data_IF_772933667596
#
_entry.id   IF_772933667596
#
_cell.length_a   1.000
_cell.length_b   1.000
_cell.length_c   1.000
_cell.angle_alpha   90.00
_cell.angle_beta   90.00
_cell.angle_gamma   90.00
#
_symmetry.space_group_name_H-M   'P 1'
#
loop_
_entity.id
_entity.type
_entity.pdbx_description
1 polymer ?
#
# COMPACT_ATOMS: atom_id res chain seq x y z
N UNK A 1 -4.66 20.33 17.28
CA UNK A 1 -4.10 18.93 17.13
C UNK A 1 -4.70 17.72 16.38
N UNK A 2 -3.95 17.80 15.14
CA UNK A 2 -4.71 16.41 14.65
C UNK A 2 -4.05 15.19 15.04
N UNK A 3 -4.90 14.14 14.53
CA UNK A 3 -4.62 12.68 14.82
C UNK A 3 -3.26 12.55 14.00
N UNK A 4 -2.49 12.06 15.10
CA UNK A 4 -0.86 11.42 13.95
C UNK A 4 -0.95 10.41 13.95
N UNK A 5 -2.00 9.52 14.63
CA UNK A 5 -1.81 7.83 15.12
C UNK A 5 -1.93 6.86 13.60
N UNK A 6 -2.29 6.34 13.12
CA UNK A 6 -2.33 5.22 12.04
C UNK A 6 -3.91 5.13 11.91
N UNK A 7 -4.79 5.50 10.87
CA UNK A 7 -6.19 5.54 10.66
C UNK A 7 -6.92 4.64 9.88
N UNK A 8 -7.65 3.53 10.44
CA UNK A 8 -7.78 2.56 9.37
C UNK A 8 -9.69 3.12 8.75
N UNK A 9 -10.36 3.35 8.00
CA UNK A 9 -11.46 3.37 7.90
C UNK A 9 -12.23 2.22 7.28
N UNK A 10 -12.80 1.25 7.25
CA UNK A 10 -13.68 0.39 6.35
C UNK A 10 -14.98 0.48 6.35
N UNK A 11 -15.52 0.05 5.02
CA UNK A 11 -16.75 -0.18 4.63
C UNK A 11 -16.57 -1.73 4.03
N UNK A 12 -17.11 -2.39 4.38
CA UNK A 12 -16.75 -3.97 4.13
C UNK A 12 -18.49 -4.09 3.62
N UNK A 13 -18.57 -4.68 2.91
CA UNK A 13 -20.29 -5.31 2.62
C UNK A 13 -20.28 -6.30 2.45
N UNK A 14 -19.68 -7.67 2.34
CA UNK A 14 -19.67 -9.25 2.49
C UNK A 14 -18.70 -9.30 3.68
N UNK A 15 -18.99 -10.54 4.68
CA UNK A 15 -18.08 -10.89 5.66
C UNK A 15 -16.56 -11.25 4.70
N UNK A 16 -15.63 -11.16 6.04
CA UNK A 16 -14.29 -11.04 5.19
C UNK A 16 -13.58 -12.04 4.50
N UNK A 17 -14.26 -13.22 5.04
CA UNK A 17 -13.73 -14.52 4.71
C UNK A 17 -13.91 -15.03 3.53
N UNK A 18 -14.65 -14.13 3.18
CA UNK A 18 -15.44 -13.95 0.95
C UNK A 18 -14.11 -13.34 0.58
N UNK A 19 -12.99 -12.82 0.88
CA UNK A 19 -12.64 -12.08 0.31
C UNK A 19 -11.14 -12.61 -0.13
N UNK A 20 -11.30 -12.64 -1.45
CA UNK A 20 -9.73 -13.31 -2.47
C UNK A 20 -9.09 -12.50 -3.11
N UNK A 21 -8.83 -11.35 -2.86
CA UNK A 21 -7.95 -10.53 -3.42
C UNK A 21 -7.94 -9.44 -2.40
N UNK A 22 -6.64 -8.39 -2.29
CA UNK A 22 -6.65 -7.43 -1.74
C UNK A 22 -5.90 -6.40 -2.63
N UNK A 23 -6.67 -5.37 -3.05
CA UNK A 23 -5.81 -3.91 -4.07
C UNK A 23 -5.76 -3.04 -3.33
N UNK A 24 -4.33 -2.89 -3.52
CA UNK A 24 -4.01 -1.88 -2.36
C UNK A 24 -3.15 -0.30 -3.69
N UNK A 25 -3.89 0.59 -3.30
CA UNK A 25 -3.63 1.88 -4.26
C UNK A 25 -2.54 2.66 -3.32
N UNK A 26 -1.41 2.95 -3.68
CA UNK A 26 -0.32 3.63 -3.10
C UNK A 26 0.00 4.85 -3.33
N UNK A 27 -0.51 6.39 -2.55
CA UNK A 27 0.22 7.31 -3.40
C UNK A 27 1.95 7.55 -3.28
N UNK A 28 2.82 8.35 -4.50
CA UNK A 28 3.74 8.54 -4.84
C UNK A 28 4.72 8.70 -3.42
N UNK A 29 6.22 8.28 -3.01
CA UNK A 29 6.19 8.92 -1.97
C UNK A 29 6.29 8.22 -0.23
N UNK A 30 5.06 7.45 -0.83
CA UNK A 30 4.60 7.02 0.76
C UNK A 30 5.28 6.17 1.35
N UNK A 31 6.79 5.96 0.38
CA UNK A 31 7.80 5.09 1.50
C UNK A 31 8.55 6.18 2.43
N UNK A 32 8.44 7.20 2.40
CA UNK A 32 9.03 8.33 3.16
C UNK A 32 7.96 8.60 4.24
N UNK A 33 7.13 8.27 4.59
CA UNK A 33 6.29 8.56 5.80
C UNK A 33 6.07 7.54 6.57
N UNK A 34 6.43 8.04 8.08
CA UNK A 34 7.10 7.56 9.21
C UNK A 34 6.15 5.89 9.30
N UNK A 35 4.81 6.12 9.26
CA UNK A 35 3.98 4.91 9.35
C UNK A 35 4.41 3.57 8.04
N UNK A 36 5.26 3.79 7.23
CA UNK A 36 5.41 3.07 5.81
C UNK A 36 5.50 1.68 6.47
N UNK A 37 5.86 1.04 6.96
CA UNK A 37 6.20 -0.02 7.35
C UNK A 37 5.12 -0.75 8.31
N UNK A 38 4.40 0.13 9.16
CA UNK A 38 3.34 -0.28 9.86
C UNK A 38 1.82 -1.00 9.22
N UNK A 39 1.76 -0.17 8.41
CA UNK A 39 0.61 -0.42 7.28
C UNK A 39 0.78 -1.67 6.61
N UNK A 40 2.45 -1.69 5.84
CA UNK A 40 2.91 -2.34 4.88
C UNK A 40 2.88 -3.59 5.52
N UNK A 41 2.87 -3.78 7.45
CA UNK A 41 2.72 -5.40 8.15
C UNK A 41 1.42 -5.46 8.19
N UNK A 42 0.47 -4.42 8.90
CA UNK A 42 -1.10 -4.93 8.68
C UNK A 42 -1.76 -5.41 7.43
N UNK A 43 -1.04 -5.25 6.57
CA UNK A 43 -1.74 -5.85 5.26
C UNK A 43 -1.55 -6.98 4.57
N UNK A 44 0.26 -7.33 5.24
CA UNK A 44 0.37 -8.57 4.87
C UNK A 44 0.12 -9.17 5.82
N UNK A 45 -0.25 -9.27 7.05
CA UNK A 45 -1.29 -9.96 7.87
C UNK A 45 -2.24 -10.48 7.63
N UNK A 46 -3.35 -9.09 7.14
CA UNK A 46 -4.56 -9.09 6.57
C UNK A 46 -4.26 -10.65 5.47
N UNK A 47 -3.62 -10.03 4.21
CA UNK A 47 -3.44 -11.23 3.26
C UNK A 47 -3.44 -12.78 3.89
N UNK A 48 -2.41 -12.91 4.63
CA UNK A 48 -2.07 -14.45 5.65
C UNK A 48 -3.45 -14.85 6.09
N UNK A 49 -3.61 -13.99 6.87
CA UNK A 49 -4.96 -14.37 7.46
C UNK A 49 -5.95 -15.05 6.82
N UNK A 50 -6.32 -14.07 5.86
CA UNK A 50 -7.61 -14.58 4.82
C UNK A 50 -7.25 -15.28 3.31
N UNK A 51 -5.81 -16.20 4.32
CA UNK A 51 -5.46 -16.54 2.84
C UNK A 51 -5.36 -16.15 1.21
N UNK A 52 -5.30 -14.93 0.89
CA UNK A 52 -5.63 -14.07 -0.57
C UNK A 52 -4.17 -13.19 -0.93
N UNK A 53 -4.80 -13.42 -2.20
CA UNK A 53 -3.44 -12.59 -2.48
C UNK A 53 -3.59 -11.27 -2.37
N UNK A 54 -2.48 -10.01 -2.88
CA UNK A 54 -2.90 -9.01 -2.18
C UNK A 54 -1.59 -8.71 -3.38
N UNK A 55 -2.29 -7.33 -3.98
CA UNK A 55 -1.72 -6.79 -5.15
C UNK A 55 -1.57 -5.40 -4.78
N UNK A 56 -0.37 -5.01 -4.72
CA UNK A 56 -0.13 -3.46 -5.04
C UNK A 56 -0.02 -2.41 -5.78
N UNK A 57 -0.40 -1.58 -6.21
CA UNK A 57 -0.35 -0.56 -6.97
C UNK A 57 0.46 1.01 -6.71
N UNK A 58 1.53 1.20 -7.17
CA UNK A 58 2.14 2.35 -7.04
C UNK A 58 3.50 3.01 -7.85
N UNK A 59 4.52 3.27 -7.55
CA UNK A 59 5.37 3.64 -7.90
C UNK A 59 6.76 3.05 -7.74
N UNK A 60 7.83 2.47 -8.83
CA UNK A 60 8.54 1.33 -9.01
C UNK A 60 9.58 1.49 -7.48
N UNK A 61 9.85 2.34 -6.95
CA UNK A 61 10.54 2.56 -5.43
C UNK A 61 9.76 1.85 -4.30
N UNK A 62 8.68 2.57 -4.60
CA UNK A 62 7.55 2.41 -3.45
C UNK A 62 7.50 0.42 -3.30
N UNK A 63 7.17 -0.07 -4.70
CA UNK A 63 7.12 -1.48 -4.89
C UNK A 63 7.94 -1.94 -4.53
N UNK A 64 9.26 -1.83 -4.93
CA UNK A 64 10.70 -2.48 -4.44
C UNK A 64 10.72 -2.62 -2.73
N UNK A 65 10.63 -1.77 -2.23
CA UNK A 65 10.70 -1.86 -0.70
C UNK A 65 9.54 -2.83 -0.14
N UNK A 66 8.15 -2.56 -1.16
CA UNK A 66 7.28 -3.52 0.02
C UNK A 66 7.46 -5.00 -0.18
N UNK A 67 8.51 -5.17 -1.59
CA UNK A 67 8.70 -6.74 -2.74
C UNK A 67 9.87 -6.93 -1.56
N UNK A 68 10.49 -6.32 -0.67
CA UNK A 68 11.79 -6.34 0.09
C UNK A 68 11.31 -6.82 1.39
N UNK A 69 10.37 -5.65 2.14
CA UNK A 69 9.45 -6.36 3.41
C UNK A 69 9.04 -7.45 3.33
N UNK A 70 8.13 -8.01 2.27
CA UNK A 70 7.16 -8.68 2.04
C UNK A 70 8.18 -10.56 2.19
N UNK A 71 8.78 -10.57 1.05
CA UNK A 71 9.61 -11.27 0.74
C UNK A 71 10.81 -11.91 2.49
N UNK A 72 11.47 -11.24 3.06
CA UNK A 72 11.55 -11.22 3.97
C UNK A 72 11.24 -11.50 5.25
N UNK A 73 10.13 -10.91 5.24
CA UNK A 73 9.03 -11.23 7.10
C UNK A 73 8.12 -12.19 6.70
N UNK A 74 7.27 -12.15 5.12
CA UNK A 74 5.98 -12.63 5.16
C UNK A 74 6.09 -13.22 3.70
N UNK A 75 7.07 -14.32 3.89
CA UNK A 75 7.25 -15.56 2.28
C UNK A 75 6.03 -16.11 2.30
N UNK A 76 5.13 -16.57 3.10
CA UNK A 76 3.77 -17.33 2.86
C UNK A 76 2.95 -16.24 2.38
N UNK A 77 2.84 -14.90 2.08
CA UNK A 77 2.32 -13.93 1.56
C UNK A 77 1.97 -14.08 0.05
N UNK A 78 1.26 -14.13 -0.87
CA UNK A 78 1.34 -14.48 -2.29
C UNK A 78 0.65 -12.81 -2.59
N UNK A 79 2.41 -11.92 -2.88
CA UNK A 79 1.95 -10.33 -2.92
C UNK A 79 2.44 -10.21 -4.79
N UNK A 80 1.96 -9.65 -5.37
CA UNK A 80 2.07 -9.25 -6.59
C UNK A 80 1.95 -7.41 -6.54
N UNK A 81 2.87 -6.68 -7.68
CA UNK A 81 3.26 -5.75 -8.08
C UNK A 81 2.84 -5.11 -9.41
N UNK A 82 2.08 -4.01 -9.59
CA UNK A 82 2.02 -3.37 -10.55
C UNK A 82 2.37 -2.04 -10.88
N UNK A 83 2.81 -1.40 -11.74
CA UNK A 83 3.13 0.00 -11.51
C UNK A 83 1.48 1.19 -11.82
N UNK A 84 1.90 2.41 -11.13
CA UNK A 84 1.25 3.24 -11.07
C UNK A 84 1.65 4.47 -11.27
N UNK A 85 1.74 4.93 -12.73
CA UNK A 85 3.05 6.11 -12.61
C UNK A 85 2.08 7.73 -11.97
N UNK A 86 0.92 8.00 -11.98
CA UNK A 86 0.23 8.65 -11.61
C UNK A 86 -1.03 7.75 -10.68
N UNK A 87 -1.06 9.27 -9.57
CA UNK A 87 -2.36 8.80 -9.04
C UNK A 87 -3.64 8.73 -9.93
N UNK A 88 -3.89 9.52 -10.79
CA UNK A 88 -4.81 10.09 -12.03
C UNK A 88 -5.49 8.45 -12.46
N UNK A 89 -4.66 7.42 -12.39
CA UNK A 89 -4.80 6.05 -13.03
C UNK A 89 -5.85 5.25 -12.13
N UNK A 90 -5.84 5.91 -10.40
CA UNK A 90 -6.27 5.33 -9.86
C UNK A 90 -7.72 4.83 -9.66
N UNK A 91 -8.48 5.59 -10.41
CA UNK A 91 -10.22 5.45 -10.74
C UNK A 91 -9.81 4.27 -12.04
N UNK A 92 -9.03 3.93 -12.96
CA UNK A 92 -9.04 2.66 -13.29
C UNK A 92 -9.20 1.11 -12.57
N UNK A 93 -8.55 1.06 -12.07
CA UNK A 93 -8.57 0.17 -11.19
C UNK A 93 -9.92 -0.40 -10.65
N UNK A 94 -10.67 0.78 -10.82
CA UNK A 94 -12.25 -0.28 -10.64
C UNK A 94 -12.85 -1.24 -11.66
N UNK A 95 -12.16 -0.92 -12.53
CA UNK A 95 -12.47 -2.22 -13.90
C UNK A 95 -12.07 -3.04 -13.55
N UNK A 96 -10.99 -3.26 -12.29
CA UNK A 96 -10.38 -4.48 -12.28
C UNK A 96 -10.53 -5.39 -10.88
N UNK A 97 -11.78 -4.25 -9.99
CA UNK A 97 -11.94 -5.11 -8.69
C UNK A 97 -12.98 -5.27 -8.76
N UNK A 98 -13.29 -7.11 -8.32
CA UNK A 98 -14.61 -7.50 -8.31
C UNK A 98 -15.30 -7.64 -6.89
N UNK A 99 -16.80 -8.00 -6.71
CA UNK A 99 -17.24 -8.29 -5.48
C UNK A 99 -16.40 -8.61 -4.16
N UNK A 100 -15.39 -10.20 -4.46
CA UNK A 100 -14.84 -10.28 -3.43
C UNK A 100 -13.41 -9.90 -3.68
N UNK A 101 -13.05 -8.84 -3.95
CA UNK A 101 -11.83 -7.95 -3.65
C UNK A 101 -12.46 -7.12 -2.38
N UNK A 102 -11.37 -6.38 -1.32
CA UNK A 102 -11.51 -5.68 -0.56
C UNK A 102 -10.22 -4.57 -1.33
N UNK A 103 -10.37 -3.64 -1.86
CA UNK A 103 -9.79 -2.39 -2.20
C UNK A 103 -9.46 -1.31 -1.23
N UNK A 104 -8.28 -1.15 -1.48
CA UNK A 104 -7.48 -0.33 0.05
C UNK A 104 -7.06 0.45 -0.51
N UNK A 105 -7.07 1.98 -0.15
CA UNK A 105 -6.37 2.89 -0.38
C UNK A 105 -5.28 3.43 0.54
N UNK A 106 -4.10 3.63 0.26
CA UNK A 106 -3.41 4.36 1.57
C UNK A 106 -3.44 5.86 1.16
N UNK A 107 -3.67 7.31 1.98
CA UNK A 107 -3.68 7.95 1.76
C UNK A 107 -2.51 8.73 2.50
N UNK A 108 -2.84 10.54 2.00
CA UNK A 108 -1.92 11.27 2.52
C UNK A 108 -2.23 11.83 3.83
N UNK A 109 -1.66 12.91 4.75
CA UNK A 109 -2.20 13.67 5.24
C UNK A 109 -1.68 15.01 4.84
N UNK A 110 -2.55 16.12 4.57
CA UNK A 110 -2.64 17.46 4.48
C UNK A 110 -0.65 17.84 4.75
N UNK A 111 0.09 18.70 3.89
CA UNK A 111 1.72 18.43 4.54
C UNK A 111 2.09 17.34 4.65
N UNK A 112 2.22 16.18 4.39
CA UNK A 112 3.14 15.10 4.33
C UNK A 112 4.09 15.01 2.98
N UNK A 113 4.49 14.42 3.12
CA UNK A 113 5.66 13.77 1.42
C UNK A 113 5.04 13.37 0.45
N UNK A 114 4.05 12.45 0.84
CA UNK A 114 3.03 12.07 -0.32
C UNK A 114 2.20 12.86 -0.12
N UNK A 115 1.98 13.16 -0.11
CA UNK A 115 0.34 14.57 -0.60
C UNK A 115 0.77 15.02 -1.49
N UNK A 116 -0.51 14.63 -2.41
CA UNK A 116 -0.89 15.46 -3.68
C UNK A 116 -2.11 16.08 -3.63
N UNK A 117 -2.55 16.90 -4.55
CA UNK A 117 -3.17 17.65 -4.36
C UNK A 117 -4.74 16.82 -5.03
N UNK A 118 -4.19 16.13 -6.25
CA UNK A 118 -5.11 14.99 -6.76
C UNK A 118 -5.68 14.05 -5.40
N UNK A 119 -4.74 13.87 -4.43
CA UNK A 119 -5.93 13.19 -3.20
C UNK A 119 -7.10 14.10 -2.30
N UNK A 120 -7.21 14.99 -2.40
CA UNK A 120 -8.22 15.91 -2.76
C UNK A 120 -9.36 15.25 -2.76
N UNK A 121 -9.05 14.90 -3.79
CA UNK A 121 -10.55 14.34 -5.02
C UNK A 121 -10.81 13.10 -4.97
N UNK A 122 -10.12 12.34 -3.69
CA UNK A 122 -10.33 11.38 -3.19
C UNK A 122 -11.64 11.04 -2.72
N UNK A 123 -12.57 11.43 -1.89
CA UNK A 123 -14.02 11.26 -1.59
C UNK A 123 -14.76 11.01 -2.72
N UNK A 124 -14.55 11.81 -3.94
CA UNK A 124 -15.49 11.72 -4.98
C UNK A 124 -15.03 10.77 -5.68
N UNK A 125 -14.11 10.21 -5.78
CA UNK A 125 -13.45 9.41 -7.13
C UNK A 125 -13.94 8.02 -6.27
N UNK A 126 -13.59 7.96 -4.98
CA UNK A 126 -14.18 6.56 -4.36
C UNK A 126 -15.63 6.55 -4.28
N UNK A 127 -16.65 7.88 -4.25
CA UNK A 127 -17.83 7.69 -4.21
C UNK A 127 -18.30 7.50 -5.78
N UNK A 128 -17.52 7.69 -6.36
CA UNK A 128 -18.19 7.66 -8.13
C UNK A 128 -17.81 6.14 -8.81
N UNK A 129 -16.42 6.04 -8.34
CA UNK A 129 -15.93 4.95 -8.86
C UNK A 129 -15.89 3.33 -8.54
N UNK A 130 -16.23 3.53 -7.17
CA UNK A 130 -16.03 2.34 -5.82
C UNK A 130 -17.17 2.49 -4.85
N UNK A 131 -18.44 3.27 -5.14
CA UNK A 131 -19.76 2.99 -4.38
C UNK A 131 -19.74 1.59 -4.31
N UNK A 132 -20.14 0.52 -4.71
CA UNK A 132 -20.19 -0.78 -4.82
C UNK A 132 -18.91 -2.00 -3.72
N UNK A 133 -17.92 -1.52 -3.80
CA UNK A 133 -16.72 -2.19 -3.23
C UNK A 133 -16.52 -2.36 -2.19
N UNK A 134 -15.90 -3.51 -1.39
CA UNK A 134 -15.24 -3.49 0.13
C UNK A 134 -14.03 -2.83 -0.69
N UNK A 135 -14.18 -1.44 0.66
CA UNK A 135 -13.09 -0.23 0.74
C UNK A 135 -12.57 -0.22 2.02
N UNK A 136 -11.20 -0.36 1.83
CA UNK A 136 -10.44 0.29 3.32
C UNK A 136 -9.40 1.36 2.75
N UNK A 137 -9.65 2.72 3.56
CA UNK A 137 -8.39 3.66 4.05
C UNK A 137 -7.93 4.10 4.61
N UNK A 138 -6.26 3.71 4.65
CA UNK A 138 -5.32 3.71 5.88
C UNK A 138 -5.07 5.29 5.77
N UNK A 139 -4.54 5.71 6.47
CA UNK A 139 -3.78 7.05 7.03
C UNK A 139 -2.97 6.98 7.51
N UNK A 140 -1.78 6.68 7.00
CA UNK A 140 -0.43 6.64 7.60
C UNK A 140 -0.20 7.08 9.04
N UNK A 141 0.59 6.62 10.01
CA UNK A 141 1.22 7.24 11.35
C UNK A 141 2.26 8.45 10.87
N UNK A 142 1.85 9.17 11.51
CA UNK A 142 3.13 10.09 11.50
C UNK A 142 3.62 10.67 12.42
N UNK A 143 4.48 9.56 12.97
CA UNK A 143 5.51 9.68 14.32
C UNK A 143 5.45 7.76 14.54
N UNK A 144 6.88 8.03 14.04
CA UNK A 144 7.80 6.60 13.74
C UNK A 144 7.75 6.38 15.24
N UNK A 145 7.78 4.95 15.46
CA UNK A 145 7.78 4.04 16.34
C UNK A 145 8.41 4.81 17.83
N UNK A 146 7.72 5.54 18.44
CA UNK A 146 8.79 5.47 20.09
C UNK A 146 8.38 5.01 21.07
N UNK A 147 7.83 3.83 20.54
CA UNK A 147 7.37 2.14 21.68
C UNK A 147 8.32 1.05 21.12
N UNK A 148 9.53 1.07 22.14
CA UNK A 148 10.71 0.01 21.78
C UNK A 148 10.39 -1.04 22.19
N UNK A 149 9.74 -1.72 21.27
CA UNK A 149 9.42 -2.68 21.01
C UNK A 149 8.41 -3.19 19.58
N UNK A 150 9.01 -3.26 18.64
CA UNK A 150 9.34 -3.65 17.42
C UNK A 150 9.98 -3.09 16.34
N UNK A 151 11.40 -4.20 16.10
CA UNK A 151 11.67 -3.76 14.83
C UNK A 151 12.14 -2.46 14.62
N UNK A 152 13.22 -1.76 15.06
CA UNK A 152 13.97 -0.67 14.78
C UNK A 152 14.29 -1.68 13.24
N UNK A 153 13.48 -1.28 11.88
CA UNK A 153 13.97 -1.16 11.24
C UNK A 153 15.13 0.38 11.08
N UNK A 154 16.20 0.29 11.16
CA UNK A 154 17.05 1.72 10.94
C UNK A 154 16.42 1.84 9.84
N UNK A 155 16.32 3.29 9.34
CA UNK A 155 16.17 3.68 8.01
C UNK A 155 17.26 3.25 6.98
N UNK A 156 16.94 2.61 6.51
CA UNK A 156 17.89 2.12 4.90
C UNK A 156 19.03 2.82 5.03
N UNK A 157 20.60 3.06 5.55
CA UNK A 157 21.18 4.09 5.11
C UNK A 157 21.62 4.00 3.85
N UNK A 158 21.65 5.63 3.02
CA UNK A 158 21.12 5.77 1.57
C UNK A 158 21.99 4.93 0.36
N UNK A 159 22.88 4.06 1.39
CA UNK A 159 23.50 3.23 0.44
C UNK A 159 23.30 1.53 -0.20
N UNK A 160 22.09 1.31 1.33
CA UNK A 160 21.37 0.01 0.95
C UNK A 160 19.85 0.56 0.25
N UNK A 161 19.49 1.55 0.17
CA UNK A 161 18.38 2.14 -0.76
C UNK A 161 18.63 1.94 -2.19
N UNK A 162 19.95 2.47 -2.85
CA UNK A 162 20.68 2.03 -3.94
C UNK A 162 20.51 0.49 -4.29
N UNK A 163 21.00 -0.20 -3.22
CA UNK A 163 21.36 -1.69 -3.46
C UNK A 163 19.54 -2.42 -3.94
N UNK A 164 18.82 -2.03 -3.16
CA UNK A 164 17.81 -2.39 -2.74
C UNK A 164 16.70 -2.25 -4.26
N UNK A 165 17.04 -0.68 -5.10
CA UNK A 165 16.57 -0.37 -6.20
C UNK A 165 17.68 -1.17 -7.52
N UNK A 166 18.40 -1.55 -7.17
CA UNK A 166 18.97 -1.94 -8.61
C UNK A 166 18.54 -3.32 -8.86
N UNK A 167 18.51 -3.77 -7.77
CA UNK A 167 17.65 -5.47 -7.18
C UNK A 167 16.50 -5.97 -7.92
N UNK A 168 15.90 -4.44 -7.22
CA UNK A 168 14.12 -4.54 -7.84
C UNK A 168 14.17 -4.26 -9.28
N UNK A 169 14.63 -3.39 -9.77
CA UNK A 169 15.11 -3.28 -11.32
C UNK A 169 15.58 -4.42 -12.20
N UNK A 170 16.42 -4.87 -11.88
CA UNK A 170 16.38 -6.16 -12.47
C UNK A 170 15.49 -7.31 -12.04
N UNK A 171 14.77 -7.00 -11.01
CA UNK A 171 13.62 -8.40 -10.92
C UNK A 171 12.76 -8.19 -11.97
N UNK A 172 12.47 -6.41 -11.79
CA UNK A 172 11.15 -6.56 -12.37
C UNK A 172 11.28 -6.33 -13.82
N UNK A 173 12.39 -6.02 -14.21
CA UNK A 173 12.74 -6.26 -16.15
C UNK A 173 12.98 -7.35 -16.52
N UNK A 174 13.29 -8.49 -15.76
CA UNK A 174 13.10 -10.16 -16.01
C UNK A 174 11.42 -10.45 -15.52
N UNK A 175 10.59 -9.59 -14.68
CA UNK A 175 9.19 -10.39 -14.38
C UNK A 175 8.14 -9.90 -15.31
N UNK A 176 8.58 -8.96 -15.63
CA UNK A 176 7.60 -7.40 -16.52
C UNK A 176 7.80 -7.37 -17.91
N UNK A 177 9.36 -7.61 -18.40
CA UNK A 177 9.26 -7.49 -19.87
C UNK A 177 8.91 -8.59 -20.64
N UNK A 178 7.55 -8.55 -21.12
CA UNK A 178 7.09 -9.41 -22.17
C UNK A 178 7.06 -8.39 -23.63
#
# INVERSE_FOLDING_TARGET
NGLSRQIIMARIKQPLNTIRRIQVAIPSRAEFEPGFYRWVERLARLAGNLDCRIQFHGREETMALINEYITNRHHEVRADYTLMHHWNEMPQLASHISKDHLFVVVTARKGTVSHKSALERLPEELTRFFSGTNLMIIFPDQHGDSSGNVLTFAEPQHQEEISAYVAFNQWFKKKFRK
#
